data_IF_661030446283
#
_entry.id   IF_661030446283
#
_cell.length_a   1.000
_cell.length_b   1.000
_cell.length_c   1.000
_cell.angle_alpha   90.00
_cell.angle_beta   90.00
_cell.angle_gamma   90.00
#
_symmetry.space_group_name_H-M   'P 1'
#
loop_
_entity.id
_entity.type
_entity.pdbx_description
1 polymer ?
#
# COMPACT_ATOMS: atom_id res chain seq x y z
N UNK A 1 10.95 -8.98 5.97
CA UNK A 1 9.56 -8.56 7.22
C UNK A 1 9.30 -10.33 7.54
N UNK A 2 9.04 -10.80 8.09
CA UNK A 2 8.62 -12.17 8.45
C UNK A 2 6.98 -12.40 7.60
N UNK A 3 6.54 -13.41 6.91
CA UNK A 3 5.69 -13.60 6.36
C UNK A 3 4.08 -13.36 7.03
N UNK A 4 4.44 -13.37 8.19
CA UNK A 4 2.90 -13.32 8.78
C UNK A 4 2.77 -11.44 8.98
N UNK A 5 3.73 -11.15 9.13
CA UNK A 5 4.16 -9.62 9.06
C UNK A 5 3.54 -9.10 7.50
N UNK A 6 4.09 -9.35 6.82
CA UNK A 6 3.83 -9.19 5.52
C UNK A 6 2.26 -9.28 5.01
N UNK A 7 1.63 -10.43 5.39
CA UNK A 7 0.38 -10.71 5.40
C UNK A 7 -0.67 -9.89 6.22
N UNK A 8 0.11 -9.43 6.78
CA UNK A 8 -0.86 -8.19 7.71
C UNK A 8 -1.08 -6.82 7.63
N UNK A 9 0.12 -6.60 6.72
CA UNK A 9 0.69 -5.76 6.53
C UNK A 9 -0.05 -4.97 5.17
N UNK A 10 -0.05 -6.10 3.82
CA UNK A 10 -0.86 -6.21 2.98
C UNK A 10 -2.59 -6.01 3.37
N UNK A 11 -3.06 -6.48 4.18
CA UNK A 11 -4.03 -6.64 4.39
C UNK A 11 -4.83 -5.22 4.77
N UNK A 12 -3.99 -4.87 5.64
CA UNK A 12 -3.86 -3.42 5.84
C UNK A 12 -3.91 -2.41 5.14
N UNK A 13 -3.08 -2.65 4.07
CA UNK A 13 -3.35 -1.91 2.77
C UNK A 13 -4.46 -1.67 1.95
N UNK A 14 -5.31 -2.99 2.06
CA UNK A 14 -6.38 -3.43 1.24
C UNK A 14 -7.48 -2.58 1.93
N UNK A 15 -7.56 -2.72 3.26
CA UNK A 15 -8.61 -2.26 4.22
C UNK A 15 -8.25 -0.77 4.11
N UNK A 16 -6.99 -0.26 3.73
CA UNK A 16 -6.70 1.52 3.43
C UNK A 16 -7.71 1.74 2.07
N UNK A 17 -7.27 1.10 1.07
CA UNK A 17 -7.73 1.18 -0.29
C UNK A 17 -9.23 1.56 0.01
N UNK A 18 -9.95 0.42 0.68
CA UNK A 18 -11.53 0.52 0.64
C UNK A 18 -11.99 2.11 1.68
N UNK A 19 -11.41 2.04 2.66
CA UNK A 19 -11.50 3.18 2.81
C UNK A 19 -11.49 4.62 3.11
N UNK A 20 -10.52 4.87 1.33
CA UNK A 20 -10.29 5.96 0.79
C UNK A 20 -10.82 6.02 -0.80
N UNK A 21 -11.64 5.16 -1.05
CA UNK A 21 -12.76 4.75 -2.34
C UNK A 21 -11.93 4.43 -3.76
N UNK A 22 -10.47 4.01 -3.46
CA UNK A 22 -9.38 3.84 -4.33
C UNK A 22 -9.70 2.34 -4.87
N UNK A 23 -8.98 2.54 -6.29
CA UNK A 23 -9.32 1.99 -7.36
C UNK A 23 -8.41 0.75 -7.31
N UNK A 24 -6.46 0.92 -7.35
CA UNK A 24 -5.83 0.19 -7.27
C UNK A 24 -4.58 0.46 -5.99
N UNK A 25 -3.90 -1.11 -6.06
CA UNK A 25 -2.86 -0.85 -4.94
C UNK A 25 -1.44 -1.33 -5.25
N UNK A 26 -0.42 -0.01 -5.30
CA UNK A 26 0.79 -0.65 -5.97
C UNK A 26 2.24 -0.48 -4.85
N UNK A 27 2.77 -2.06 -5.30
CA UNK A 27 3.76 -2.72 -4.29
C UNK A 27 4.96 -2.58 -5.42
N UNK A 28 5.79 -2.13 -4.73
CA UNK A 28 6.88 -1.98 -5.76
C UNK A 28 8.24 -1.48 -4.61
N UNK A 29 9.32 -2.26 -5.28
CA UNK A 29 10.71 -2.36 -4.38
C UNK A 29 11.12 -0.57 -4.53
N UNK A 30 12.07 -0.34 -3.27
CA UNK A 30 12.30 0.76 -3.05
C UNK A 30 11.30 2.15 -3.34
N UNK A 31 10.07 1.83 -3.70
CA UNK A 31 9.23 2.92 -3.31
C UNK A 31 8.19 3.33 -2.44
N UNK A 32 7.62 3.92 -1.82
CA UNK A 32 6.14 3.60 -0.80
C UNK A 32 5.76 3.44 -1.47
N UNK A 33 4.34 2.36 -0.80
CA UNK A 33 3.17 1.84 -1.44
C UNK A 33 2.15 3.13 -1.44
N UNK A 34 1.33 2.61 -2.22
CA UNK A 34 0.73 3.92 -2.90
C UNK A 34 -0.53 3.36 -3.54
N UNK A 35 -1.65 4.13 -3.41
CA UNK A 35 -2.96 3.56 -3.90
C UNK A 35 -3.53 4.68 -4.67
N UNK A 36 -3.88 3.90 -6.00
CA UNK A 36 -4.92 5.49 -6.94
C UNK A 36 -6.05 5.80 -6.04
N UNK A 37 -6.58 6.90 -5.68
CA UNK A 37 -7.74 7.58 -5.28
C UNK A 37 -8.27 8.27 -6.35
N UNK A 38 -9.49 8.46 -7.15
CA UNK A 38 -9.82 9.59 -7.81
C UNK A 38 -8.87 9.78 -8.90
N UNK A 39 -8.24 9.04 -9.67
CA UNK A 39 -7.58 8.80 -10.78
C UNK A 39 -5.86 9.25 -10.44
N UNK A 40 -5.87 9.70 -9.25
CA UNK A 40 -4.71 10.03 -8.46
C UNK A 40 -3.61 9.18 -8.24
N UNK A 41 -2.02 8.40 -8.10
CA UNK A 41 -1.33 7.94 -7.20
C UNK A 41 -1.16 8.59 -6.36
N UNK A 42 -1.67 8.45 -5.29
CA UNK A 42 -1.35 9.07 -4.02
C UNK A 42 -0.43 7.40 -2.55
N UNK A 43 0.78 7.95 -2.33
CA UNK A 43 1.52 7.25 -0.92
C UNK A 43 0.67 7.53 -0.07
N UNK A 44 0.80 6.10 0.71
CA UNK A 44 0.13 6.19 2.45
C UNK A 44 1.39 5.59 2.96
N UNK A 45 2.19 5.28 3.09
CA UNK A 45 3.66 5.48 3.40
C UNK A 45 4.60 6.74 3.43
N UNK A 46 5.31 7.37 4.12
CA UNK A 46 6.56 7.71 4.32
C UNK A 46 7.55 6.84 3.44
N UNK A 47 7.66 5.59 3.88
CA UNK A 47 8.85 4.38 3.92
C UNK A 47 9.04 3.48 2.82
N UNK A 48 9.80 3.50 1.79
CA UNK A 48 9.73 2.56 0.57
C UNK A 48 9.96 1.21 1.07
N UNK A 49 9.38 0.29 0.40
CA UNK A 49 9.48 -1.28 0.75
C UNK A 49 11.19 -1.50 0.45
N UNK A 50 11.75 -1.90 1.37
CA UNK A 50 12.96 -2.41 1.73
C UNK A 50 13.11 -4.12 2.21
N UNK A 51 14.07 -4.60 1.56
CA UNK A 51 14.08 -6.46 2.18
C UNK A 51 14.88 -6.46 3.37
#
# INVERSE_FOLDING_TARGET
>A
MERDQATKFITDLLRLMISRNGSDLFITGDFPPAIKVDGKVTKVSPQPLNG
#
